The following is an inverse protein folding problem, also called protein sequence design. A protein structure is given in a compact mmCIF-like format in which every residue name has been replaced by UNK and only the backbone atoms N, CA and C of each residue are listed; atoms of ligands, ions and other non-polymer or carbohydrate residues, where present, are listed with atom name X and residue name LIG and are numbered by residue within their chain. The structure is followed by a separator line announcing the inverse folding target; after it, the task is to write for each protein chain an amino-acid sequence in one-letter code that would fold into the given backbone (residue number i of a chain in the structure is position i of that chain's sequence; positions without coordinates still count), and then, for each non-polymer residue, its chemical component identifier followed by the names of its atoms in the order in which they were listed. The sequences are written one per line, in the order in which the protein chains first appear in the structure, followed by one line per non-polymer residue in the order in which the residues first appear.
data_IF_691837312757
#
_entry.id   IF_691837312757
#
_cell.length_a   1.000
_cell.length_b   1.000
_cell.length_c   1.000
_cell.angle_alpha   90.00
_cell.angle_beta   90.00
_cell.angle_gamma   90.00
#
_symmetry.space_group_name_H-M   'P 1'
#
loop_
_entity.id
_entity.type
_entity.pdbx_description
1 polymer ?
#
# COMPACT_ATOMS: atom_id res chain seq x y z
N UNK A 1 53.45 -29.90 25.95
CA UNK A 1 52.13 -29.65 25.45
C UNK A 1 52.20 -28.24 24.75
N UNK A 2 51.46 -28.01 23.76
CA UNK A 2 50.87 -26.38 23.54
C UNK A 2 49.47 -26.42 24.25
N UNK A 3 49.24 -25.95 25.02
CA UNK A 3 47.86 -25.09 25.79
C UNK A 3 47.54 -24.35 25.91
N UNK A 4 46.18 -24.23 24.99
CA UNK A 4 45.61 -22.54 25.33
C UNK A 4 44.45 -23.28 26.09
N UNK A 5 43.72 -22.23 26.83
CA UNK A 5 42.41 -21.64 28.00
C UNK A 5 42.52 -23.93 28.47
N UNK A 6 43.25 -24.95 28.70
CA UNK A 6 43.16 -26.00 29.21
C UNK A 6 43.38 -27.05 28.11
N UNK A 7 42.64 -26.69 26.84
CA UNK A 7 42.89 -27.16 25.40
C UNK A 7 44.02 -27.83 25.20
N UNK A 8 44.44 -28.91 24.66
CA UNK A 8 45.43 -29.36 24.20
C UNK A 8 45.42 -28.95 22.44
N UNK A 9 46.34 -28.14 22.30
CA UNK A 9 46.36 -27.20 20.81
C UNK A 9 47.27 -28.26 19.78
N UNK A 10 48.11 -28.46 20.51
CA UNK A 10 49.28 -29.24 20.18
C UNK A 10 50.27 -29.74 20.70
N UNK A 11 51.76 -30.33 20.37
CA UNK A 11 52.77 -30.52 21.09
C UNK A 11 54.64 -30.37 20.36
N UNK A 12 55.47 -29.26 21.08
CA UNK A 12 56.12 -28.85 20.53
C UNK A 12 57.18 -30.29 21.57
N UNK A 13 58.18 -30.90 20.03
CA UNK A 13 59.25 -31.43 20.61
C UNK A 13 60.89 -30.89 20.33
N UNK A 14 61.96 -30.78 21.07
CA UNK A 14 62.90 -30.82 20.69
C UNK A 14 63.51 -31.80 21.28
N UNK A 15 64.59 -32.06 19.80
CA UNK A 15 65.07 -33.50 19.81
C UNK A 15 66.81 -32.73 19.92
N UNK A 16 68.05 -33.11 20.87
CA UNK A 16 69.66 -32.54 20.79
C UNK A 16 70.20 -33.83 19.63
N UNK A 17 70.75 -33.03 18.89
CA UNK A 17 72.30 -34.29 18.13
C UNK A 17 73.20 -34.58 18.60
N UNK A 18 73.42 -33.56 19.70
CA UNK A 18 74.74 -33.67 20.08
C UNK A 18 74.61 -35.14 21.51
N UNK A 19 76.18 -35.46 21.13
CA UNK A 19 76.35 -36.01 22.57
C UNK A 19 76.42 -35.62 23.81
N UNK A 20 75.34 -35.93 24.81
CA UNK A 20 76.26 -35.38 26.12
C UNK A 20 75.67 -34.09 27.07
N UNK A 21 75.22 -33.69 25.83
CA UNK A 21 74.36 -32.36 26.44
C UNK A 21 72.64 -33.05 27.14
N UNK A 22 72.82 -32.62 28.67
CA UNK A 22 71.79 -32.98 29.04
C UNK A 22 70.60 -31.50 29.06
N UNK A 23 69.47 -31.24 29.37
CA UNK A 23 68.74 -30.46 28.87
C UNK A 23 68.40 -29.95 30.97
N UNK A 24 68.85 -28.52 31.31
CA UNK A 24 68.78 -27.92 32.07
C UNK A 24 67.75 -27.35 32.69
N UNK A 25 66.75 -27.08 33.88
CA UNK A 25 65.48 -26.56 34.13
C UNK A 25 65.45 -25.84 33.67
N UNK A 26 66.39 -24.67 33.48
CA UNK A 26 66.47 -23.29 32.32
C UNK A 26 65.50 -24.13 31.29
N UNK A 27 66.15 -24.49 30.33
CA UNK A 27 65.44 -25.21 29.13
C UNK A 27 64.20 -25.60 29.38
N UNK A 28 63.93 -26.30 30.09
CA UNK A 28 62.58 -26.71 30.30
C UNK A 28 61.56 -25.62 30.32
N UNK A 29 61.96 -24.01 31.61
CA UNK A 29 61.12 -23.44 31.54
C UNK A 29 61.07 -22.26 30.52
N UNK A 30 62.04 -21.73 30.30
CA UNK A 30 62.14 -21.19 28.29
C UNK A 30 61.14 -22.03 27.45
N UNK A 31 61.24 -23.61 27.44
CA UNK A 31 60.15 -23.96 26.83
C UNK A 31 58.70 -24.47 26.86
N UNK A 32 58.50 -24.13 28.51
CA UNK A 32 57.06 -23.52 29.05
C UNK A 32 56.71 -22.34 28.51
N UNK A 33 57.32 -21.40 28.54
CA UNK A 33 57.25 -20.11 28.34
C UNK A 33 56.35 -19.89 26.66
N UNK A 34 57.52 -20.26 25.93
CA UNK A 34 57.83 -20.97 24.31
C UNK A 34 56.12 -21.35 24.57
N UNK A 35 56.37 -22.42 24.88
CA UNK A 35 54.70 -23.39 24.46
C UNK A 35 53.41 -22.38 24.88
N UNK A 36 53.42 -22.07 25.52
CA UNK A 36 52.14 -21.11 26.26
C UNK A 36 52.03 -19.99 25.02
N UNK A 37 53.15 -18.99 25.01
CA UNK A 37 52.61 -18.25 23.98
C UNK A 37 52.55 -18.47 22.81
N UNK A 38 52.69 -19.75 21.98
CA UNK A 38 52.63 -20.34 20.84
C UNK A 38 51.24 -21.04 20.80
N UNK A 39 50.61 -21.53 22.41
CA UNK A 39 49.57 -21.60 22.44
C UNK A 39 48.36 -20.92 22.49
N UNK A 40 48.47 -19.62 22.89
CA UNK A 40 47.75 -18.58 23.12
C UNK A 40 47.97 -17.66 21.30
N UNK A 41 48.85 -17.89 20.80
CA UNK A 41 48.86 -16.87 19.41
C UNK A 41 48.07 -17.74 18.09
N UNK A 42 48.32 -19.29 18.22
CA UNK A 42 47.52 -20.16 17.67
C UNK A 42 45.56 -20.38 18.21
N UNK A 43 45.19 -19.45 19.51
CA UNK A 43 44.22 -19.97 19.70
C UNK A 43 43.46 -18.55 19.08
N UNK A 44 44.18 -17.70 19.22
CA UNK A 44 43.59 -16.08 18.68
C UNK A 44 43.82 -16.02 17.47
N UNK A 45 44.60 -16.69 16.22
CA UNK A 45 44.03 -16.64 15.04
C UNK A 45 42.78 -17.86 14.53
N UNK A 46 43.05 -19.02 15.48
CA UNK A 46 41.57 -19.80 15.02
C UNK A 46 40.35 -19.05 15.31
N UNK A 47 40.48 -18.26 16.57
CA UNK A 47 39.49 -17.00 16.59
C UNK A 47 38.90 -15.96 15.87
N UNK A 48 39.87 -15.75 15.44
CA UNK A 48 40.29 -14.60 14.42
C UNK A 48 39.32 -15.32 13.03
N UNK A 49 40.02 -16.42 12.93
CA UNK A 49 39.76 -17.25 11.26
C UNK A 49 37.76 -17.39 11.11
N UNK A 50 37.77 -17.54 12.79
CA UNK A 50 36.10 -18.10 12.33
C UNK A 50 35.47 -16.60 12.84
N UNK A 51 35.76 -16.09 13.55
CA UNK A 51 34.86 -14.69 13.84
C UNK A 51 34.69 -14.22 11.91
N UNK A 52 35.73 -14.38 11.06
CA UNK A 52 35.73 -13.28 9.57
C UNK A 52 34.95 -14.64 8.97
N UNK A 53 35.14 -15.99 8.97
CA UNK A 53 33.88 -17.00 8.46
C UNK A 53 32.82 -16.58 8.59
N UNK A 54 32.32 -16.65 9.99
CA UNK A 54 31.16 -16.10 10.61
C UNK A 54 30.14 -14.72 10.43
N UNK A 55 31.49 -13.91 10.08
CA UNK A 55 30.61 -12.35 9.90
C UNK A 55 30.53 -13.12 7.82
N UNK A 56 31.60 -13.14 7.20
CA UNK A 56 31.30 -13.47 5.62
C UNK A 56 29.66 -14.38 5.65
N UNK A 57 29.22 -15.04 6.50
CA UNK A 57 27.99 -15.79 6.32
C UNK A 57 27.27 -14.56 6.44
N UNK A 58 27.16 -14.20 7.48
CA UNK A 58 25.99 -13.24 8.12
C UNK A 58 25.81 -12.28 7.33
N UNK A 59 27.03 -11.15 6.49
CA UNK A 59 26.52 -10.51 4.96
C UNK A 59 25.95 -11.03 4.05
N UNK A 60 26.37 -12.19 3.90
CA UNK A 60 25.55 -13.04 2.59
C UNK A 60 23.67 -13.26 2.96
N UNK A 61 23.58 -13.18 4.31
CA UNK A 61 22.22 -13.86 5.18
C UNK A 61 21.48 -12.32 4.86
N UNK A 62 22.52 -11.64 5.47
CA UNK A 62 21.75 -10.11 5.30
C UNK A 62 21.32 -9.84 3.60
N UNK A 63 22.66 -9.70 3.19
CA UNK A 63 22.17 -9.22 1.82
C UNK A 63 21.53 -10.24 0.68
N UNK A 64 20.98 -11.69 0.78
CA UNK A 64 19.46 -12.03 0.47
C UNK A 64 18.37 -11.95 1.25
N UNK A 65 18.61 -11.85 2.32
CA UNK A 65 17.51 -11.14 3.11
C UNK A 65 16.54 -9.46 2.70
N UNK A 66 17.61 -9.29 2.63
CA UNK A 66 17.32 -7.65 2.53
C UNK A 66 16.65 -7.36 0.41
N UNK A 67 17.47 -8.31 0.06
CA UNK A 67 16.31 -8.61 -1.61
C UNK A 67 15.42 -9.21 -1.42
N UNK A 68 15.15 -10.00 -0.77
CA UNK A 68 13.89 -10.79 -0.85
C UNK A 68 12.98 -9.89 -0.14
N UNK A 69 13.33 -8.65 0.91
CA UNK A 69 12.24 -7.49 1.71
C UNK A 69 11.87 -6.74 0.54
N UNK A 70 12.96 -6.21 -0.26
CA UNK A 70 12.88 -5.34 -1.27
C UNK A 70 11.74 -6.03 -2.48
N UNK A 71 11.63 -6.93 -2.75
CA UNK A 71 10.95 -7.68 -3.71
C UNK A 71 9.68 -7.99 -3.24
N UNK A 72 9.20 -8.41 -1.86
CA UNK A 72 8.06 -8.52 -0.91
C UNK A 72 7.36 -6.96 -1.10
N UNK A 73 8.34 -5.83 -0.52
CA UNK A 73 7.51 -4.72 -0.20
C UNK A 73 7.24 -4.19 -2.00
N UNK A 74 7.73 -4.58 -3.02
CA UNK A 74 7.00 -3.65 -4.44
C UNK A 74 6.08 -4.75 -4.55
N UNK A 75 6.23 -5.78 -4.57
CA UNK A 75 4.40 -6.85 -4.77
C UNK A 75 3.34 -6.11 -3.80
N UNK A 76 3.96 -5.77 -2.27
CA UNK A 76 2.69 -5.04 -1.95
C UNK A 76 2.50 -3.81 -1.98
N UNK A 77 3.39 -2.79 -2.50
CA UNK A 77 2.91 -1.72 -3.11
C UNK A 77 2.15 -1.76 -4.53
N UNK A 78 2.00 -2.48 -5.52
CA UNK A 78 1.51 -2.75 -6.71
C UNK A 78 0.23 -3.73 -6.19
N UNK A 79 -0.17 -4.40 -5.17
CA UNK A 79 -1.12 -5.01 -4.78
C UNK A 79 -1.94 -3.99 -3.82
N UNK A 80 -1.41 -3.14 -3.13
CA UNK A 80 -2.09 -1.98 -2.76
C UNK A 80 -2.85 -0.85 -3.30
N UNK A 81 -1.71 -0.53 -4.56
CA UNK A 81 -1.95 0.55 -5.31
C UNK A 81 -3.42 0.07 -6.32
N UNK A 82 -3.29 -1.70 -6.72
CA UNK A 82 -4.72 -2.21 -7.68
C UNK A 82 -5.86 -2.35 -6.93
N UNK A 83 -5.60 -2.38 -5.57
CA UNK A 83 -7.01 -2.88 -4.40
C UNK A 83 -7.60 -1.18 -4.34
N UNK A 84 -6.73 -0.24 -4.33
CA UNK A 84 -7.13 1.06 -4.11
C UNK A 84 -7.68 1.84 -5.50
N UNK A 85 -7.43 1.29 -6.90
CA UNK A 85 -7.86 1.22 -7.69
C UNK A 85 -9.57 0.74 -8.01
N UNK A 86 -9.21 -0.66 -7.83
CA UNK A 86 -10.37 -1.29 -7.71
C UNK A 86 -11.51 -0.29 -6.41
N UNK A 87 -11.60 -0.28 -5.49
CA UNK A 87 -11.95 0.30 -4.65
C UNK A 87 -12.76 1.76 -5.30
N UNK A 88 -12.09 2.58 -5.53
CA UNK A 88 -12.44 3.55 -5.88
C UNK A 88 -13.29 3.59 -7.34
N UNK A 89 -13.05 2.41 -8.06
CA UNK A 89 -14.26 1.97 -9.30
C UNK A 89 -15.49 1.63 -8.67
N UNK A 90 -15.10 0.27 -7.61
CA UNK A 90 -16.32 0.39 -7.06
C UNK A 90 -17.19 1.69 -6.42
N UNK A 91 -16.67 2.71 -5.56
CA UNK A 91 -17.40 4.08 -5.44
C UNK A 91 -17.83 4.35 -6.11
N UNK A 92 -17.25 4.87 -7.56
CA UNK A 92 -18.02 5.20 -8.41
C UNK A 92 -18.95 4.43 -9.17
N UNK A 93 -18.85 3.68 -9.71
CA UNK A 93 -20.22 2.54 -9.89
C UNK A 93 -21.61 2.44 -8.66
N UNK A 94 -21.09 2.64 -7.53
CA UNK A 94 -21.47 2.62 -6.59
C UNK A 94 -22.58 4.02 -6.83
N UNK A 95 -22.32 5.11 -7.07
CA UNK A 95 -22.79 6.35 -6.79
C UNK A 95 -23.04 7.29 -8.21
N UNK A 96 -22.77 6.94 -8.87
CA UNK A 96 -22.50 7.38 -10.63
C UNK A 96 -22.84 6.78 -11.48
N UNK A 97 -23.62 7.43 -12.80
CA UNK A 97 -24.24 6.71 -13.75
C UNK A 97 -22.69 7.07 -15.19
N UNK A 98 -22.67 5.87 -15.28
CA UNK A 98 -21.57 5.39 -16.10
C UNK A 98 -21.46 6.26 -17.29
N UNK A 99 -22.36 6.49 -17.81
CA UNK A 99 -22.78 7.38 -19.41
C UNK A 99 -22.55 8.75 -19.29
N UNK A 100 -23.15 9.72 -18.44
CA UNK A 100 -23.29 10.98 -17.88
C UNK A 100 -22.59 11.49 -17.60
N UNK A 101 -21.90 10.83 -15.59
CA UNK A 101 -20.82 11.00 -15.04
C UNK A 101 -21.78 11.61 -13.70
N UNK A 102 -22.97 11.80 -13.96
CA UNK A 102 -24.11 12.60 -12.91
C UNK A 102 -24.09 11.63 -12.02
N UNK A 103 -25.21 11.77 -10.83
CA UNK A 103 -24.92 11.16 -9.89
C UNK A 103 -25.86 9.85 -9.60
N UNK A 104 -25.81 8.93 -9.69
CA UNK A 104 -26.68 7.78 -9.99
C UNK A 104 -28.45 7.73 -8.76
N UNK A 105 -28.99 6.85 -9.46
CA UNK A 105 -30.03 6.81 -8.94
C UNK A 105 -30.18 6.49 -6.75
N UNK A 106 -29.23 5.45 -6.73
CA UNK A 106 -28.83 4.80 -5.29
C UNK A 106 -28.45 6.59 -4.47
N UNK A 107 -27.53 7.52 -5.37
CA UNK A 107 -27.17 8.45 -4.26
C UNK A 107 -28.27 9.03 -4.37
N UNK A 108 -29.10 9.45 -5.23
CA UNK A 108 -30.20 10.35 -5.20
C UNK A 108 -31.19 9.83 -4.16
N UNK A 109 -31.83 8.66 -3.83
CA UNK A 109 -32.33 7.90 -2.94
C UNK A 109 -31.59 8.84 -1.36
N UNK A 110 -30.24 8.49 -0.92
CA UNK A 110 -30.01 8.57 -0.05
C UNK A 110 -29.65 9.60 -0.12
N UNK A 111 -29.67 10.73 -0.82
CA UNK A 111 -29.93 12.37 -0.16
C UNK A 111 -31.18 13.23 -0.17
N UNK A 112 -32.10 12.37 -0.34
CA UNK A 112 -33.43 12.54 -0.37
C UNK A 112 -33.69 11.91 0.79
N UNK A 113 -33.43 10.76 1.43
CA UNK A 113 -33.49 10.36 3.04
C UNK A 113 -33.09 11.68 3.59
N UNK A 114 -31.67 11.58 3.53
CA UNK A 114 -31.41 12.88 4.48
C UNK A 114 -32.30 14.55 4.26
N UNK A 115 -32.41 14.80 3.49
CA UNK A 115 -33.07 15.74 2.86
C UNK A 115 -34.85 15.54 3.78
N UNK A 116 -35.52 14.82 3.99
CA UNK A 116 -36.53 14.38 4.67
C UNK A 116 -36.68 14.41 6.25
N UNK A 117 -35.33 13.96 6.56
CA UNK A 117 -34.61 13.63 7.43
C UNK A 117 -34.57 15.10 8.61
N UNK A 118 -34.22 15.78 7.66
CA UNK A 118 -33.73 16.96 8.24
C UNK A 118 -35.08 18.36 8.32
N UNK A 119 -35.45 17.86 7.42
CA UNK A 119 -37.24 18.30 7.10
C UNK A 119 -37.79 17.89 8.52
N UNK A 120 -37.96 16.53 8.95
CA UNK A 120 -38.87 16.65 9.99
C UNK A 120 -38.00 16.80 11.42
N UNK A 121 -36.25 17.37 11.58
CA UNK A 121 -35.54 18.20 12.58
C UNK A 121 -35.87 19.98 12.63
N UNK A 122 -36.07 20.24 11.18
CA UNK A 122 -35.95 21.52 11.46
C UNK A 122 -37.46 21.88 9.87
N UNK A 123 -38.49 22.33 10.58
CA UNK A 123 -39.29 22.93 10.25
C UNK A 123 -39.16 23.65 8.92
N UNK A 124 -38.63 24.50 8.92
CA UNK A 124 -38.10 25.73 8.10
C UNK A 124 -37.42 25.55 6.78
N UNK A 125 -36.36 24.08 6.90
CA UNK A 125 -35.40 23.51 6.31
C UNK A 125 -36.40 23.28 5.12
N UNK A 126 -36.94 23.51 3.78
CA UNK A 126 -37.44 22.75 2.59
C UNK A 126 -36.79 22.32 1.71
N UNK A 127 -36.96 21.42 0.88
CA UNK A 127 -36.77 20.79 -0.44
C UNK A 127 -37.10 20.25 -1.45
N UNK A 128 -37.57 20.68 -2.70
CA UNK A 128 -37.57 20.74 -3.67
C UNK A 128 -37.42 19.15 -4.46
N UNK A 129 -38.30 18.60 -5.59
CA UNK A 129 -37.70 17.19 -6.46
C UNK A 129 -38.03 17.75 -7.57
N UNK A 130 -37.27 17.77 -8.77
CA UNK A 130 -37.83 18.73 -10.47
C UNK A 130 -37.36 16.99 -11.03
N UNK A 131 -38.60 16.62 -11.46
CA UNK A 131 -37.93 15.13 -12.19
C UNK A 131 -38.32 15.65 -13.73
N UNK A 132 -37.61 15.34 -14.66
CA UNK A 132 -36.89 15.74 -15.82
C UNK A 132 -37.40 14.28 -16.79
N UNK A 133 -37.87 14.59 -18.07
CA UNK A 133 -37.75 13.50 -18.66
C UNK A 133 -38.04 13.80 -20.07
N UNK A 134 -37.02 13.48 -20.93
CA UNK A 134 -36.48 13.58 -22.23
C UNK A 134 -37.67 13.26 -23.35
N UNK A 135 -38.65 14.26 -23.91
CA UNK A 135 -39.91 14.06 -24.90
C UNK A 135 -39.22 13.30 -26.11
N UNK A 136 -39.57 12.48 -26.39
CA UNK A 136 -39.36 11.57 -27.58
C UNK A 136 -38.09 11.05 -27.94
N UNK A 137 -37.37 10.93 -26.57
CA UNK A 137 -35.93 10.29 -26.76
C UNK A 137 -36.03 8.45 -27.29
N UNK A 138 -37.30 8.20 -27.23
CA UNK A 138 -36.93 6.77 -28.10
C UNK A 138 -37.14 6.66 -29.98
N UNK A 139 -37.46 7.52 -30.05
CA UNK A 139 -37.75 8.39 -31.76
C UNK A 139 -36.25 8.35 -32.10
N UNK A 140 -35.16 9.48 -31.23
CA UNK A 140 -34.07 9.59 -31.22
C UNK A 140 -33.23 8.31 -31.69
N UNK A 141 -33.36 7.42 -30.59
CA UNK A 141 -33.12 6.45 -30.74
C UNK A 141 -32.60 5.33 -31.84
N UNK A 142 -34.10 5.62 -32.35
CA UNK A 142 -34.71 4.37 -33.24
C UNK A 142 -34.59 5.05 -34.85
N UNK A 143 -34.29 6.40 -34.84
CA UNK A 143 -34.04 6.84 -35.77
C UNK A 143 -32.21 7.56 -36.37
N UNK A 144 -31.84 7.49 -35.25
CA UNK A 144 -30.46 7.89 -35.74
C UNK A 144 -29.75 7.14 -34.74
N UNK A 145 -29.60 5.78 -34.07
CA UNK A 145 -29.18 5.33 -33.42
C UNK A 145 -28.72 5.45 -32.10
N UNK A 146 -28.34 4.34 -31.22
CA UNK A 146 -28.24 4.75 -29.32
C UNK A 146 -26.86 5.49 -29.15
N UNK A 147 -25.93 5.75 -29.99
CA UNK A 147 -25.09 6.31 -30.28
C UNK A 147 -24.96 7.99 -30.14
N UNK A 148 -26.41 7.94 -31.24
CA UNK A 148 -27.14 9.22 -31.17
C UNK A 148 -27.77 9.93 -29.88
N UNK A 149 -28.50 8.78 -29.23
CA UNK A 149 -29.14 8.98 -27.80
C UNK A 149 -28.48 9.43 -26.58
N UNK A 150 -27.04 8.26 -26.94
CA UNK A 150 -26.36 8.27 -25.32
C UNK A 150 -25.18 9.88 -26.00
N UNK A 151 -24.71 10.36 -27.03
CA UNK A 151 -24.27 11.69 -26.87
C UNK A 151 -25.53 12.66 -26.55
N UNK A 152 -26.99 12.66 -26.85
CA UNK A 152 -27.76 13.76 -26.21
C UNK A 152 -27.93 13.73 -25.16
N UNK A 153 -27.87 12.51 -24.01
CA UNK A 153 -28.06 12.45 -22.77
C UNK A 153 -26.66 13.08 -22.32
N UNK A 154 -25.48 12.84 -22.56
CA UNK A 154 -24.63 13.49 -21.98
C UNK A 154 -24.55 14.87 -22.17
N UNK A 155 -25.12 16.02 -23.48
CA UNK A 155 -25.09 17.34 -23.39
C UNK A 155 -26.27 17.42 -22.60
N UNK A 156 -27.08 16.78 -22.15
CA UNK A 156 -28.47 17.41 -21.75
C UNK A 156 -27.90 17.42 -20.07
N UNK A 157 -27.43 16.23 -19.42
CA UNK A 157 -26.49 16.25 -18.56
C UNK A 157 -25.41 17.50 -17.87
N UNK A 158 -25.07 17.70 -19.07
CA UNK A 158 -23.72 19.10 -18.87
C UNK A 158 -24.28 20.23 -18.96
N UNK A 159 -25.31 20.36 -19.29
CA UNK A 159 -26.49 21.56 -19.92
C UNK A 159 -26.78 21.27 -18.51
N UNK A 160 -27.66 20.68 -17.81
CA UNK A 160 -28.50 20.54 -16.64
C UNK A 160 -27.49 20.92 -15.12
N UNK A 161 -26.25 20.43 -15.46
CA UNK A 161 -25.05 20.64 -14.53
C UNK A 161 -25.15 22.41 -14.38
N UNK A 162 -24.84 23.08 -15.30
CA UNK A 162 -24.67 24.59 -15.49
C UNK A 162 -25.80 24.90 -14.88
N UNK A 163 -27.06 24.46 -14.97
CA UNK A 163 -28.30 25.25 -14.06
C UNK A 163 -28.42 25.46 -13.03
N UNK A 164 -27.69 23.69 -11.68
CA UNK A 164 -28.12 23.41 -10.61
C UNK A 164 -26.84 24.12 -9.58
N UNK A 165 -26.87 24.38 -8.59
CA UNK A 165 -26.39 24.74 -7.29
C UNK A 165 -25.48 23.61 -6.78
N UNK A 166 -24.06 24.62 -6.01
CA UNK A 166 -23.06 23.63 -5.86
C UNK A 166 -23.57 22.12 -4.57
N UNK A 167 -24.42 22.74 -3.69
CA UNK A 167 -25.22 22.18 -2.70
C UNK A 167 -27.07 21.20 -3.35
N UNK A 168 -26.77 21.87 -5.13
CA UNK A 168 -28.44 20.82 -5.09
C UNK A 168 -27.84 19.11 -5.91
N UNK A 169 -28.52 18.46 -5.85
CA UNK A 169 -28.38 16.98 -6.27
C UNK A 169 -28.99 16.75 -7.42
N UNK A 170 -28.05 16.83 -8.88
CA UNK A 170 -28.41 15.96 -10.01
C UNK A 170 -28.45 15.31 -10.47
N UNK A 171 -29.46 14.43 -10.56
CA UNK A 171 -29.00 12.78 -10.54
C UNK A 171 -29.88 12.27 -12.16
N UNK A 172 -29.10 11.00 -12.77
CA UNK A 172 -29.48 10.40 -13.68
C UNK A 172 -30.36 8.80 -13.32
N UNK A 173 -31.77 8.48 -13.42
CA UNK A 173 -32.14 7.84 -12.80
C UNK A 173 -31.75 6.36 -13.56
N UNK A 174 -31.64 6.53 -14.77
CA UNK A 174 -31.88 5.51 -15.73
C UNK A 174 -32.44 5.80 -17.22
N UNK A 175 -32.30 5.54 -18.36
CA UNK A 175 -32.85 5.72 -19.59
C UNK A 175 -33.27 7.42 -20.07
N UNK A 176 -34.00 7.88 -19.46
CA UNK A 176 -34.08 9.60 -20.16
C UNK A 176 -34.69 10.29 -18.98
N UNK A 177 -34.60 9.67 -17.93
CA UNK A 177 -34.91 9.99 -16.99
C UNK A 177 -33.75 11.08 -15.67
N UNK A 178 -33.84 12.20 -15.69
CA UNK A 178 -33.25 12.81 -15.21
C UNK A 178 -34.23 13.83 -13.67
N UNK A 179 -33.39 13.59 -12.66
CA UNK A 179 -33.91 14.06 -11.43
C UNK A 179 -33.09 15.30 -10.40
N UNK A 180 -33.39 16.45 -10.00
CA UNK A 180 -32.86 17.51 -9.06
C UNK A 180 -33.14 17.60 -8.10
N UNK A 181 -32.53 17.58 -6.93
CA UNK A 181 -33.02 18.15 -5.50
C UNK A 181 -32.64 18.78 -5.23
N UNK A 182 -33.44 20.21 -5.07
CA UNK A 182 -32.97 21.45 -4.56
C UNK A 182 -33.22 21.25 -2.94
N UNK A 183 -32.08 21.51 -2.06
CA UNK A 183 -31.92 21.35 -0.82
C UNK A 183 -31.40 22.52 0.41
N UNK A 184 -32.70 22.82 0.75
CA UNK A 184 -32.54 24.04 1.67
C UNK A 184 -32.57 25.51 1.50
N UNK A 185 -33.59 25.45 0.37
CA UNK A 185 -34.52 26.55 0.04
C UNK A 185 -35.21 27.29 0.92
N UNK A 186 -35.39 29.09 1.02
CA UNK A 186 -35.70 29.36 2.12
C UNK A 186 -37.21 30.08 1.87
N UNK A 187 -37.53 29.60 0.70
CA UNK A 187 -38.48 30.68 0.23
C UNK A 187 -38.98 30.07 -1.46
N UNK A 188 -40.59 30.56 -1.63
CA UNK A 188 -40.80 30.23 -3.31
C UNK A 188 -40.65 31.42 -4.17
N UNK A 189 -39.66 31.55 -3.80
CA UNK A 189 -38.79 32.81 -5.10
C UNK A 189 -37.90 31.95 -5.81
N UNK A 190 -37.18 31.25 -4.93
CA UNK A 190 -36.22 30.41 -5.55
C UNK A 190 -36.11 29.42 -6.12
N UNK A 191 -37.28 29.27 -6.89
CA UNK A 191 -37.84 28.24 -7.96
C UNK A 191 -38.23 28.84 -9.57
N UNK A 192 -38.30 30.36 -9.11
CA UNK A 192 -38.08 30.90 -10.34
C UNK A 192 -37.05 30.56 -11.34
N UNK A 193 -36.67 29.76 -12.32
CA UNK A 193 -35.65 29.31 -13.12
C UNK A 193 -36.23 29.92 -14.57
#
# INVERSE_FOLDING_TARGET
PLLADKELMGMIAIQSYGQGQKYTQRDVELMRFVSYHIGIALQRRKNADALTQSNARLEHQVAERTEELKQAVIQLQAEIEKSKQAEIKLMHDAFYDNLTGLMNRAFFIQRLELAVANKKRFAKNLFAVIFIDLDRFKLINDTLGHQAGDHLLIEVAYRLELCVRSHDTLSRLGGDEFVILLDNYKHDIDVEI
#
